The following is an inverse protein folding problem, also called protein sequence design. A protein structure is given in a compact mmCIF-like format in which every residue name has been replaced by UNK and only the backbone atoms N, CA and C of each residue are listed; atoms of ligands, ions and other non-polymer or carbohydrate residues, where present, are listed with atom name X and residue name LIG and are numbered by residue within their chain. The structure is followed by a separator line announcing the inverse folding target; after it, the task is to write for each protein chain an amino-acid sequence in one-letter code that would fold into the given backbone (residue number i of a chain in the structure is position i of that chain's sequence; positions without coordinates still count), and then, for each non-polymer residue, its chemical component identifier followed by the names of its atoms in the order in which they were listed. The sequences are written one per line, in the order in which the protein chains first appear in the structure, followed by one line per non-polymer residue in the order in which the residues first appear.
data_IF_188409328331
#
_entry.id   IF_188409328331
#
_cell.length_a   1.000
_cell.length_b   1.000
_cell.length_c   1.000
_cell.angle_alpha   90.00
_cell.angle_beta   90.00
_cell.angle_gamma   90.00
#
_symmetry.space_group_name_H-M   'P 1'
#
loop_
_entity.id
_entity.type
_entity.pdbx_description
1 polymer ?
#
# COMPACT_ATOMS: atom_id res chain seq x y z
N UNK A 1 42.37 71.44 -26.46
CA UNK A 1 42.48 71.27 -27.50
C UNK A 1 41.90 69.48 -27.07
N UNK A 2 40.90 69.28 -27.92
CA UNK A 2 39.76 68.35 -27.54
C UNK A 2 40.14 66.93 -26.68
N UNK A 3 39.36 66.99 -25.60
CA UNK A 3 39.35 65.32 -24.63
C UNK A 3 38.35 64.96 -25.34
N UNK A 4 38.45 63.69 -25.54
CA UNK A 4 37.77 62.68 -25.95
C UNK A 4 37.27 61.78 -24.53
N UNK A 5 35.70 61.98 -24.68
CA UNK A 5 35.52 61.09 -23.48
C UNK A 5 34.76 60.00 -23.72
N UNK A 6 35.10 58.69 -23.56
CA UNK A 6 35.08 57.34 -23.63
C UNK A 6 34.13 56.57 -22.57
N UNK A 7 32.73 56.82 -22.57
CA UNK A 7 31.78 56.20 -21.88
C UNK A 7 31.92 54.31 -22.27
N UNK A 8 32.79 54.36 -20.90
CA UNK A 8 32.97 52.27 -21.05
C UNK A 8 31.47 52.30 -20.51
N UNK A 9 30.79 51.48 -21.19
CA UNK A 9 29.66 51.24 -20.32
C UNK A 9 30.19 49.84 -19.87
N UNK A 10 30.03 49.22 -18.54
CA UNK A 10 29.83 48.02 -18.15
C UNK A 10 28.50 47.17 -18.40
N UNK A 11 28.33 46.73 -18.67
CA UNK A 11 27.24 45.46 -18.81
C UNK A 11 27.46 44.84 -18.05
N UNK A 12 26.58 44.46 -16.88
CA UNK A 12 26.33 43.97 -15.74
C UNK A 12 25.47 42.56 -16.04
N UNK A 13 25.62 41.56 -16.59
CA UNK A 13 25.39 40.24 -16.62
C UNK A 13 24.74 39.56 -15.15
N UNK A 14 23.79 39.90 -15.26
CA UNK A 14 22.70 39.82 -14.06
C UNK A 14 22.64 38.04 -14.59
N UNK A 15 23.28 36.91 -14.14
CA UNK A 15 22.96 35.40 -14.23
C UNK A 15 21.13 35.45 -13.75
N UNK A 16 20.35 35.47 -14.52
CA UNK A 16 19.18 34.70 -13.94
C UNK A 16 19.33 33.23 -13.61
N UNK A 17 18.82 32.68 -12.52
CA UNK A 17 19.16 31.25 -11.83
C UNK A 17 17.44 30.86 -12.06
N UNK A 18 17.43 30.28 -13.50
CA UNK A 18 15.87 29.60 -13.35
C UNK A 18 16.01 28.27 -12.37
N UNK A 19 15.56 29.08 -11.41
CA UNK A 19 15.11 28.09 -10.12
C UNK A 19 13.65 26.99 -10.41
N UNK A 20 14.13 26.11 -11.03
CA UNK A 20 12.90 24.80 -10.99
C UNK A 20 12.60 24.48 -9.79
N UNK A 21 11.56 25.37 -9.09
CA UNK A 21 10.45 24.66 -7.91
C UNK A 21 9.69 23.89 -8.54
N UNK A 22 10.64 22.65 -8.70
CA UNK A 22 9.71 21.60 -8.70
C UNK A 22 8.94 20.86 -7.07
N UNK A 23 7.53 21.71 -8.04
CA UNK A 23 6.48 21.22 -6.67
C UNK A 23 6.44 19.98 -6.23
N UNK A 24 6.99 19.55 -5.15
CA UNK A 24 6.57 18.32 -4.29
C UNK A 24 5.06 18.04 -4.46
N UNK A 25 4.74 16.45 -4.83
CA UNK A 25 3.54 16.29 -5.21
C UNK A 25 2.94 16.54 -3.70
N UNK A 26 1.84 17.52 -3.69
CA UNK A 26 0.85 17.03 -2.58
C UNK A 26 0.08 15.82 -2.31
N UNK A 27 -0.29 16.09 -0.99
CA UNK A 27 -1.38 14.92 -0.90
C UNK A 27 -2.54 15.00 -1.52
N UNK A 28 -2.85 13.72 -2.04
CA UNK A 28 -4.70 13.52 -2.55
C UNK A 28 -3.82 13.91 -3.70
N UNK A 29 -3.12 14.30 -4.71
CA UNK A 29 -3.15 14.28 -5.95
C UNK A 29 -4.36 13.13 -6.68
N UNK A 30 -5.24 13.99 -7.42
CA UNK A 30 -5.71 12.98 -8.02
C UNK A 30 -4.78 12.38 -9.30
N UNK A 31 -4.90 11.12 -9.88
CA UNK A 31 -4.29 10.43 -10.83
C UNK A 31 -3.92 11.32 -12.19
N UNK A 32 -3.00 11.82 -12.63
CA UNK A 32 -3.04 12.40 -14.16
C UNK A 32 -3.42 11.23 -14.97
N UNK A 33 -4.64 11.37 -15.84
CA UNK A 33 -4.90 10.28 -17.22
C UNK A 33 -3.35 10.06 -17.52
N UNK A 34 -3.17 8.87 -16.77
CA UNK A 34 -1.86 8.02 -17.74
C UNK A 34 -2.18 7.44 -18.96
N UNK A 35 -1.65 7.61 -19.68
CA UNK A 35 -1.78 7.05 -20.82
C UNK A 35 -1.05 5.40 -21.15
N UNK A 36 -2.16 4.06 -21.39
CA UNK A 36 -1.43 3.31 -20.95
C UNK A 36 -0.48 3.14 -22.13
N UNK A 37 0.85 2.49 -22.12
CA UNK A 37 2.25 2.31 -23.15
C UNK A 37 1.16 1.46 -24.23
N UNK A 38 1.45 1.28 -25.88
CA UNK A 38 1.05 0.71 -26.85
C UNK A 38 1.97 -0.79 -26.26
N UNK A 39 1.34 -2.23 -27.31
CA UNK A 39 2.26 -3.34 -26.91
C UNK A 39 2.70 -4.47 -26.08
N UNK A 40 3.97 -4.86 -25.70
CA UNK A 40 3.96 -6.02 -24.40
C UNK A 40 3.87 -5.20 -23.10
N UNK A 41 4.74 -4.20 -22.85
CA UNK A 41 4.39 -3.23 -21.77
C UNK A 41 3.04 -2.48 -20.99
N UNK A 42 2.26 -2.52 -21.75
CA UNK A 42 1.08 -2.32 -21.47
C UNK A 42 -0.13 -3.39 -21.24
N UNK A 43 0.06 -4.91 -22.09
CA UNK A 43 -0.62 -5.50 -22.18
C UNK A 43 -0.30 -6.36 -20.43
N UNK A 44 1.16 -5.94 -20.15
CA UNK A 44 1.39 -6.23 -18.61
C UNK A 44 0.91 -5.71 -16.81
N UNK A 45 0.83 -4.25 -17.53
CA UNK A 45 0.06 -3.33 -16.74
C UNK A 45 -1.35 -3.82 -16.57
N UNK A 46 -2.55 -3.79 -17.82
CA UNK A 46 -3.18 -4.24 -17.63
C UNK A 46 -3.45 -5.75 -17.07
N UNK A 47 -2.41 -6.59 -17.11
CA UNK A 47 -2.47 -8.00 -15.88
C UNK A 47 -2.16 -7.70 -15.05
N UNK A 48 -1.18 -6.53 -14.52
CA UNK A 48 -1.11 -6.59 -13.00
C UNK A 48 -2.22 -5.77 -12.67
N UNK A 49 -3.35 -4.76 -13.09
CA UNK A 49 -4.42 -4.52 -12.60
C UNK A 49 -5.48 -5.71 -12.65
N UNK A 50 -5.45 -6.34 -13.47
CA UNK A 50 -6.98 -7.86 -13.28
C UNK A 50 -6.38 -8.16 -12.02
N UNK A 51 -5.28 -8.70 -11.98
CA UNK A 51 -4.88 -9.58 -10.59
C UNK A 51 -4.69 -8.82 -9.18
N UNK A 52 -4.85 -7.45 -9.14
CA UNK A 52 -4.92 -6.89 -8.08
C UNK A 52 -6.31 -6.65 -7.79
N UNK A 53 -7.25 -6.23 -8.70
CA UNK A 53 -8.93 -6.63 -8.85
C UNK A 53 -9.31 -8.10 -8.42
N UNK A 54 -9.01 -9.26 -9.18
CA UNK A 54 -8.98 -10.46 -8.52
C UNK A 54 -8.19 -11.15 -8.37
N UNK A 55 -7.98 -10.86 -7.26
CA UNK A 55 -6.27 -11.57 -6.43
C UNK A 55 -6.93 -13.16 -6.33
N UNK A 56 -8.10 -13.21 -5.87
CA UNK A 56 -8.31 -14.54 -5.57
C UNK A 56 -8.67 -15.47 -6.15
N UNK A 57 -9.23 -14.87 -7.25
CA UNK A 57 -10.17 -15.95 -8.81
C UNK A 57 -9.08 -15.83 -10.27
N UNK A 58 -8.08 -14.76 -9.96
CA UNK A 58 -6.97 -14.60 -11.16
C UNK A 58 -6.72 -15.97 -11.16
N UNK A 59 -6.35 -16.71 -12.42
CA UNK A 59 -5.80 -17.91 -12.47
C UNK A 59 -4.41 -18.14 -12.36
N UNK A 60 -3.10 -16.85 -12.53
CA UNK A 60 -2.08 -16.71 -12.01
C UNK A 60 -2.01 -16.11 -10.71
N UNK A 61 -2.90 -15.69 -9.94
CA UNK A 61 -2.29 -15.10 -8.29
C UNK A 61 -3.38 -16.88 -7.39
N UNK A 62 -4.19 -16.95 -8.16
CA UNK A 62 -5.11 -18.32 -7.11
C UNK A 62 -4.29 -18.99 -6.42
N UNK A 63 -3.41 -19.68 -7.35
CA UNK A 63 -2.57 -20.68 -6.56
C UNK A 63 -1.98 -20.21 -4.69
N UNK A 64 -1.67 -18.96 -4.97
CA UNK A 64 -0.86 -17.96 -3.71
C UNK A 64 -1.53 -17.55 -2.89
N UNK A 65 -2.91 -17.67 -2.84
CA UNK A 65 -3.64 -16.58 -2.24
C UNK A 65 -4.65 -18.31 -1.04
N UNK A 66 -4.05 -17.92 0.16
CA UNK A 66 -4.57 -19.23 1.00
C UNK A 66 -6.23 -18.02 1.98
N UNK A 67 -6.68 -16.84 1.59
CA UNK A 67 -7.68 -16.45 2.01
C UNK A 67 -9.04 -15.92 0.98
N UNK A 68 -9.98 -14.82 1.85
CA UNK A 68 -10.82 -14.67 0.83
C UNK A 68 -10.74 -13.13 0.49
N UNK A 69 -9.40 -12.34 0.68
CA UNK A 69 -8.84 -10.63 0.21
C UNK A 69 -8.45 -11.15 -1.10
N UNK A 70 -9.11 -9.94 -2.19
CA UNK A 70 -8.50 -9.39 -3.10
C UNK A 70 -7.42 -8.21 -2.75
N UNK A 71 -6.25 -7.72 -3.41
CA UNK A 71 -5.82 -6.50 -3.06
C UNK A 71 -6.32 -5.25 -2.76
N UNK A 72 -7.83 -5.16 -3.62
CA UNK A 72 -8.75 -3.96 -3.45
C UNK A 72 -9.27 -4.25 -2.33
N UNK A 73 -9.21 -5.11 -1.63
CA UNK A 73 -9.97 -4.95 0.01
C UNK A 73 -9.44 -4.33 1.16
N UNK A 74 -8.11 -3.83 0.98
CA UNK A 74 -6.96 -2.85 1.65
C UNK A 74 -6.86 -2.29 0.61
N UNK A 75 -6.19 -1.92 -0.58
CA UNK A 75 -5.99 -1.00 -1.78
C UNK A 75 -7.02 -0.64 -2.40
N UNK A 76 -7.82 0.35 -2.30
CA UNK A 76 -9.46 0.53 -2.69
C UNK A 76 -9.51 1.72 -4.10
N UNK A 77 -10.42 0.84 -5.01
CA UNK A 77 -10.45 1.32 -6.58
C UNK A 77 -9.17 0.94 -7.64
N UNK A 78 -8.74 -0.43 -7.35
CA UNK A 78 -7.30 -0.80 -8.07
C UNK A 78 -6.20 -0.29 -7.11
N UNK A 79 -6.45 0.48 -5.95
CA UNK A 79 -4.95 0.89 -5.45
C UNK A 79 -4.90 2.42 -6.24
N UNK A 80 -5.96 3.02 -6.50
CA UNK A 80 -5.57 4.47 -7.22
C UNK A 80 -6.62 5.04 -6.17
N UNK A 81 -7.13 5.27 -5.44
CA UNK A 81 -7.71 5.28 -4.16
C UNK A 81 -6.65 6.47 -3.39
N UNK A 82 -6.83 7.40 -3.61
CA UNK A 82 -6.02 8.99 -3.26
C UNK A 82 -5.55 8.93 -1.96
N UNK A 83 -6.04 8.25 -0.75
CA UNK A 83 -5.48 7.81 0.59
C UNK A 83 -5.54 6.23 1.26
N UNK A 84 -6.46 5.45 0.63
CA UNK A 84 -6.83 4.78 1.30
C UNK A 84 -6.12 3.67 0.85
N UNK A 85 -4.85 3.02 1.29
CA UNK A 85 -3.74 1.97 0.95
C UNK A 85 -3.22 2.51 -0.49
N UNK A 86 -3.27 3.53 -1.30
CA UNK A 86 -3.08 3.82 -2.23
C UNK A 86 -1.55 3.05 -3.03
N UNK A 87 -1.74 3.30 -3.63
CA UNK A 87 -0.50 2.63 -5.34
C UNK A 87 0.17 3.38 -5.58
N UNK A 88 -1.06 4.94 -5.71
CA UNK A 88 -0.42 6.48 -6.17
C UNK A 88 1.26 6.57 -5.61
N UNK A 89 2.01 6.57 -6.56
CA UNK A 89 2.83 7.25 -6.36
C UNK A 89 4.26 6.47 -4.92
N UNK A 90 3.68 4.90 -4.82
CA UNK A 90 4.24 3.96 -3.66
C UNK A 90 5.24 3.00 -4.24
N UNK A 91 5.68 3.25 -5.39
CA UNK A 91 6.72 2.74 -5.99
C UNK A 91 8.06 3.69 -6.00
N UNK A 92 8.17 4.92 -5.69
CA UNK A 92 9.05 5.65 -5.88
C UNK A 92 9.43 5.64 -4.33
N UNK A 93 9.20 4.77 -2.95
CA UNK A 93 9.50 4.70 -1.62
C UNK A 93 10.47 3.31 -1.78
N UNK A 94 10.79 3.00 -2.70
CA UNK A 94 11.27 1.52 -2.53
C UNK A 94 12.93 1.81 -3.48
N UNK A 95 14.02 1.42 -3.40
CA UNK A 95 14.24 0.28 -2.64
C UNK A 95 14.13 1.03 -1.08
N UNK A 96 13.44 0.10 -0.02
CA UNK A 96 13.61 0.95 1.24
C UNK A 96 13.92 -0.30 2.43
N UNK A 97 14.04 0.39 3.37
CA UNK A 97 14.63 -0.57 4.87
C UNK A 97 13.22 -0.73 5.43
N UNK A 98 12.76 -2.14 5.70
CA UNK A 98 12.33 -2.58 6.19
C UNK A 98 12.50 -3.70 7.50
N UNK A 99 11.62 -2.41 8.91
CA UNK A 99 12.08 -3.07 9.94
C UNK A 99 11.43 -4.30 10.42
N UNK A 100 10.23 -5.04 9.48
CA UNK A 100 10.10 -6.35 9.69
C UNK A 100 10.13 -6.85 9.13
N UNK A 101 11.69 -7.11 8.12
CA UNK A 101 12.47 -8.07 7.37
C UNK A 101 13.56 -7.87 8.01
N UNK A 102 14.09 -7.17 8.80
CA UNK A 102 15.49 -6.60 8.83
C UNK A 102 16.35 -6.14 7.53
N UNK A 103 16.19 -5.87 7.04
CA UNK A 103 16.64 -5.97 6.00
C UNK A 103 16.32 -5.07 4.80
N UNK A 104 17.23 -4.13 3.71
CA UNK A 104 16.65 -3.70 2.63
C UNK A 104 15.32 -4.05 1.44
N UNK A 105 14.44 -4.01 0.98
CA UNK A 105 13.83 -5.16 0.27
C UNK A 105 13.45 -4.25 -0.96
N UNK A 106 13.11 -5.02 -1.94
CA UNK A 106 12.46 -4.23 -3.51
C UNK A 106 10.75 -3.42 -3.44
N UNK A 107 10.09 -3.14 -4.33
CA UNK A 107 8.61 -3.21 -4.45
C UNK A 107 8.29 -4.81 -4.67
N UNK A 108 9.11 -5.06 -5.65
CA UNK A 108 8.67 -7.08 -5.78
C UNK A 108 8.63 -7.66 -4.43
N UNK A 109 9.60 -7.73 -3.43
CA UNK A 109 9.65 -8.00 -2.43
C UNK A 109 8.34 -8.09 -1.73
N UNK A 110 8.04 -6.15 -1.24
CA UNK A 110 6.90 -6.06 -0.95
C UNK A 110 5.83 -6.45 -0.81
N UNK A 111 5.18 -6.60 -2.64
CA UNK A 111 4.24 -7.02 -2.76
C UNK A 111 3.73 -8.57 -2.96
N UNK A 112 5.57 -9.64 -2.80
CA UNK A 112 5.19 -10.99 -2.38
C UNK A 112 4.89 -10.91 -1.10
N UNK A 113 5.36 -10.26 -0.31
CA UNK A 113 4.96 -10.24 1.42
C UNK A 113 3.92 -10.31 1.69
N UNK A 114 2.89 -9.55 0.57
CA UNK A 114 0.98 -8.80 0.72
C UNK A 114 0.80 -10.74 0.44
N UNK A 115 1.07 -11.16 -0.40
CA UNK A 115 0.68 -12.75 -0.46
C UNK A 115 0.83 -13.42 0.86
N UNK A 116 1.48 -13.31 1.68
CA UNK A 116 1.61 -14.47 2.58
C UNK A 116 1.45 -13.82 3.65
N UNK A 117 1.17 -12.44 3.85
CA UNK A 117 0.67 -11.81 5.18
C UNK A 117 -1.02 -11.78 5.13
N UNK A 118 -1.31 -10.56 3.77
CA UNK A 118 -2.51 -9.97 3.94
C UNK A 118 -3.13 -11.34 2.82
N UNK A 119 -2.69 -12.05 1.79
CA UNK A 119 -3.70 -12.87 1.62
C UNK A 119 -3.35 -14.44 2.26
N UNK A 120 -2.71 -14.55 3.07
CA UNK A 120 -2.65 -15.58 4.59
C UNK A 120 -2.16 -17.00 3.31
N UNK A 121 -1.29 -16.74 2.10
CA UNK A 121 -1.00 -17.65 1.27
C UNK A 121 0.54 -17.94 1.02
N UNK A 122 0.76 -18.73 -0.37
CA UNK A 122 2.14 -18.69 -0.81
C UNK A 122 2.85 -17.76 -0.67
N UNK A 123 4.31 -17.86 -0.82
CA UNK A 123 5.11 -16.59 -1.39
C UNK A 123 5.01 -16.90 -3.06
N UNK A 124 4.80 -16.11 -3.96
CA UNK A 124 5.33 -16.49 -5.63
C UNK A 124 6.68 -16.01 -5.52
N UNK A 125 6.94 -17.16 -6.97
CA UNK A 125 8.29 -17.06 -7.05
C UNK A 125 8.81 -15.37 -7.65
N UNK A 126 10.27 -14.71 -7.19
CA UNK A 126 10.20 -14.15 -7.75
C UNK A 126 10.56 -13.72 -9.33
N UNK A 127 10.57 -12.81 -10.00
CA UNK A 127 10.21 -12.58 -11.39
C UNK A 127 9.49 -13.76 -12.02
N UNK A 128 8.31 -14.35 -11.44
CA UNK A 128 6.84 -14.72 -11.84
C UNK A 128 6.16 -13.37 -12.54
N UNK A 129 5.27 -14.17 -13.58
CA UNK A 129 4.19 -13.41 -14.21
C UNK A 129 3.50 -12.66 -13.09
N UNK A 130 2.79 -13.21 -12.00
CA UNK A 130 2.49 -12.53 -11.07
C UNK A 130 3.06 -11.25 -10.42
N UNK A 131 4.29 -11.80 -10.02
CA UNK A 131 5.58 -10.66 -9.63
C UNK A 131 5.75 -9.34 -10.18
N UNK A 132 5.81 -9.69 -11.52
CA UNK A 132 6.13 -8.76 -12.81
C UNK A 132 5.02 -7.84 -12.80
N UNK A 133 3.55 -8.85 -13.41
CA UNK A 133 2.61 -7.78 -13.64
C UNK A 133 2.09 -6.75 -12.68
N UNK A 134 1.88 -7.47 -10.99
CA UNK A 134 1.49 -6.81 -10.21
C UNK A 134 2.51 -5.25 -9.66
N UNK A 135 4.00 -5.88 -10.24
CA UNK A 135 4.70 -4.80 -9.44
C UNK A 135 4.78 -3.88 -10.58
N UNK A 136 4.64 -4.35 -11.95
CA UNK A 136 4.79 -3.21 -12.89
C UNK A 136 3.32 -2.32 -12.91
N UNK A 137 2.28 -2.71 -12.89
CA UNK A 137 1.10 -1.83 -12.38
C UNK A 137 1.22 -0.96 -11.52
N UNK A 138 2.06 -1.15 -10.50
CA UNK A 138 2.36 -0.15 -9.27
C UNK A 138 3.56 0.70 -9.72
N UNK A 139 4.24 0.48 -10.63
CA UNK A 139 5.68 1.21 -11.15
C UNK A 139 4.73 2.16 -11.63
N UNK A 140 3.53 1.42 -12.85
CA UNK A 140 3.18 2.46 -14.10
C UNK A 140 2.39 3.87 -13.37
N UNK A 141 1.70 3.24 -11.75
CA UNK A 141 0.60 4.37 -11.18
C UNK A 141 1.86 4.92 -10.53
N UNK A 142 3.19 5.18 -10.59
CA UNK A 142 4.50 5.89 -9.79
C UNK A 142 4.84 6.83 -10.60
N UNK A 143 4.67 6.94 -12.07
CA UNK A 143 5.11 7.46 -13.37
C UNK A 143 5.40 8.49 -13.41
N UNK A 144 6.15 9.48 -13.61
CA UNK A 144 6.80 10.86 -13.18
C UNK A 144 7.18 11.35 -12.20
N UNK A 145 7.14 10.52 -10.78
CA UNK A 145 7.67 11.27 -9.60
C UNK A 145 9.11 10.55 -8.99
N UNK A 146 9.59 11.34 -8.55
CA UNK A 146 10.94 11.05 -8.48
C UNK A 146 11.59 10.00 -7.23
N UNK A 147 12.27 9.24 -7.34
CA UNK A 147 12.35 7.88 -6.49
C UNK A 147 12.97 8.86 -4.91
N UNK A 148 12.44 8.12 -4.05
CA UNK A 148 12.85 8.98 -2.54
C UNK A 148 13.84 7.84 -1.98
N UNK A 149 13.86 6.61 -2.19
CA UNK A 149 14.62 5.25 -1.47
C UNK A 149 14.25 5.58 0.09
N UNK A 150 13.58 5.12 0.72
CA UNK A 150 13.29 5.28 2.26
C UNK A 150 13.90 4.64 3.27
N UNK A 151 14.94 5.04 3.97
CA UNK A 151 15.60 4.66 4.59
C UNK A 151 14.86 4.61 6.29
N UNK A 152 14.10 4.45 6.50
CA UNK A 152 13.42 4.27 7.86
C UNK A 152 12.46 3.71 7.92
N UNK A 153 11.47 3.93 6.78
CA UNK A 153 10.04 2.86 6.46
C UNK A 153 9.69 3.11 5.30
N UNK A 154 9.19 1.93 4.26
CA UNK A 154 8.69 1.95 2.82
C UNK A 154 7.27 2.57 2.84
N UNK A 155 7.08 3.77 2.87
CA UNK A 155 6.21 4.88 2.83
C UNK A 155 6.31 5.96 1.82
N UNK A 156 5.55 5.54 0.90
CA UNK A 156 5.41 6.75 -0.44
C UNK A 156 4.78 8.45 -0.06
N UNK A 157 4.83 8.91 -0.96
CA UNK A 157 3.99 10.16 -0.62
C UNK A 157 2.51 10.62 0.09
N UNK A 158 1.59 9.24 -0.19
CA UNK A 158 0.51 9.25 0.25
C UNK A 158 0.00 8.22 0.88
N UNK A 159 1.22 7.78 1.29
CA UNK A 159 1.35 7.07 2.87
C UNK A 159 -0.08 7.71 3.95
N UNK A 160 -0.55 6.47 4.78
CA UNK A 160 -1.44 6.75 5.62
C UNK A 160 -0.97 7.21 6.83
N UNK A 161 -1.17 8.68 7.32
CA UNK A 161 -0.86 9.18 8.70
C UNK A 161 -1.40 8.20 9.55
N UNK A 162 -0.57 7.96 10.78
CA UNK A 162 -0.77 7.34 11.99
C UNK A 162 -1.59 8.53 12.65
N UNK A 163 -2.68 7.76 13.51
CA UNK A 163 -3.55 8.44 14.15
C UNK A 163 -2.66 9.05 15.38
N UNK A 164 -3.70 10.13 15.71
CA UNK A 164 -2.95 11.04 17.60
C UNK A 164 -2.99 10.38 18.76
N UNK A 165 -4.37 9.69 18.12
CA UNK A 165 -4.97 8.77 19.42
C UNK A 165 -3.96 7.67 19.70
N UNK A 166 -3.20 7.61 21.20
CA UNK A 166 -2.60 6.05 21.19
C UNK A 166 -3.35 4.82 21.97
N UNK A 167 -2.74 3.53 21.27
CA UNK A 167 -3.52 2.62 21.62
C UNK A 167 -3.82 2.28 22.63
N UNK A 168 -3.34 2.75 24.42
CA UNK A 168 -3.44 2.65 25.17
C UNK A 168 -5.19 3.17 25.55
N UNK A 169 -5.80 4.35 24.91
CA UNK A 169 -7.28 4.44 24.56
C UNK A 169 -8.01 4.31 24.03
N UNK A 170 -7.57 3.08 23.74
CA UNK A 170 -8.62 2.03 22.99
C UNK A 170 -9.50 1.24 23.55
N UNK A 171 -10.71 1.24 23.48
CA UNK A 171 -11.66 0.73 24.43
C UNK A 171 -12.55 -0.39 23.50
N UNK A 172 -12.32 -1.81 23.67
CA UNK A 172 -13.05 -2.73 22.38
C UNK A 172 -14.41 -2.85 23.05
N UNK A 173 -14.83 -2.61 23.80
CA UNK A 173 -16.62 -2.27 24.34
C UNK A 173 -17.09 -1.34 23.41
N UNK A 174 -16.72 -0.48 23.42
CA UNK A 174 -17.23 0.54 22.80
C UNK A 174 -16.90 0.54 21.33
N UNK A 175 -15.85 -0.40 20.87
CA UNK A 175 -15.53 -0.93 19.20
C UNK A 175 -16.61 -2.19 19.14
N UNK A 176 -16.66 -2.68 20.04
CA UNK A 176 -18.10 -3.83 19.52
C UNK A 176 -19.53 -3.16 19.22
N UNK A 177 -19.63 -2.46 19.84
CA UNK A 177 -20.75 -1.39 19.96
C UNK A 177 -21.20 -0.46 18.70
N UNK A 178 -19.84 0.02 18.41
CA UNK A 178 -19.86 0.93 16.78
C UNK A 178 -19.48 -0.17 15.87
N UNK A 179 -19.18 -1.20 15.69
CA UNK A 179 -19.05 -2.33 14.70
C UNK A 179 -19.90 -2.80 14.40
N UNK A 180 -20.71 -3.14 15.43
CA UNK A 180 -22.68 -3.63 15.48
C UNK A 180 -23.00 -2.09 14.68
N UNK A 181 -23.07 -1.18 15.19
CA UNK A 181 -23.62 -0.30 14.59
C UNK A 181 -23.78 0.97 13.04
N UNK A 182 -21.77 0.12 12.94
CA UNK A 182 -21.41 1.18 11.75
C UNK A 182 -20.78 0.09 10.63
N UNK A 183 -20.56 -1.58 10.94
CA UNK A 183 -19.77 -2.26 10.39
C UNK A 183 -20.88 -3.12 9.91
N UNK A 184 -21.73 -3.98 10.48
CA UNK A 184 -22.04 -5.07 10.35
C UNK A 184 -22.75 -5.24 9.22
N UNK A 185 -23.59 -4.10 8.61
CA UNK A 185 -24.74 -4.51 7.47
C UNK A 185 -23.58 -4.92 6.25
N UNK A 186 -22.34 -4.21 6.36
CA UNK A 186 -21.67 -4.93 5.08
C UNK A 186 -20.48 -6.14 5.43
N UNK A 187 -20.07 -6.64 6.72
CA UNK A 187 -19.58 -7.42 7.16
C UNK A 187 -19.63 -8.35 8.13
N UNK A 188 -20.88 -8.12 8.27
CA UNK A 188 -21.72 -9.05 9.10
C UNK A 188 -21.52 -9.16 10.12
N UNK A 189 -22.29 -9.56 11.26
CA UNK A 189 -22.17 -9.09 12.79
C UNK A 189 -21.22 -10.47 13.06
N UNK A 190 -20.86 -11.75 12.30
CA UNK A 190 -19.47 -12.16 12.56
C UNK A 190 -18.14 -11.80 12.16
N UNK A 191 -18.21 -10.72 11.45
CA UNK A 191 -17.09 -10.20 10.77
C UNK A 191 -16.51 -11.20 9.54
N UNK A 192 -17.47 -11.96 9.00
CA UNK A 192 -17.21 -12.85 7.81
C UNK A 192 -18.00 -12.49 6.24
N UNK A 193 -18.42 -11.24 6.41
CA UNK A 193 -18.41 -10.40 5.49
C UNK A 193 -19.48 -11.43 4.49
N UNK A 194 -19.52 -11.24 3.04
CA UNK A 194 -20.27 -12.03 1.91
C UNK A 194 -19.66 -11.58 0.55
N UNK A 195 -20.42 -12.56 -0.43
CA UNK A 195 -19.58 -11.93 -1.75
C UNK A 195 -19.18 -10.87 -2.43
N UNK A 196 -19.87 -9.64 -1.93
CA UNK A 196 -19.07 -8.24 -2.19
C UNK A 196 -18.36 -7.58 -1.06
N UNK A 197 -18.20 -8.09 0.32
CA UNK A 197 -18.31 -7.46 1.50
C UNK A 197 -16.78 -8.70 2.20
N UNK A 198 -15.83 -8.09 2.21
CA UNK A 198 -14.46 -9.00 2.53
C UNK A 198 -14.97 -9.25 4.37
N UNK A 199 -14.35 -10.34 4.65
CA UNK A 199 -14.45 -11.03 5.72
C UNK A 199 -13.22 -9.70 6.54
N UNK A 200 -13.47 -9.70 7.78
CA UNK A 200 -12.38 -8.40 8.48
C UNK A 200 -11.44 -9.00 9.87
N UNK A 201 -11.75 -10.78 10.21
CA UNK A 201 -11.26 -11.25 11.48
C UNK A 201 -11.38 -12.94 10.68
N UNK A 202 -10.67 -13.21 11.37
CA UNK A 202 -10.31 -15.01 11.40
C UNK A 202 -9.97 -15.26 9.90
N UNK A 203 -9.94 -16.77 10.20
CA UNK A 203 -8.99 -17.66 8.76
C UNK A 203 -9.41 -17.74 7.44
N UNK A 204 -10.37 -16.70 7.16
CA UNK A 204 -10.91 -16.02 6.02
C UNK A 204 -10.59 -14.84 5.64
N UNK A 205 -9.57 -14.07 6.76
CA UNK A 205 -8.97 -12.52 6.43
C UNK A 205 -7.53 -12.54 6.44
N UNK A 206 -6.88 -11.49 6.57
CA UNK A 206 -5.32 -11.74 6.62
C UNK A 206 -4.99 -12.09 8.13
N UNK A 207 -4.19 -12.51 8.11
CA UNK A 207 -3.16 -13.71 9.26
C UNK A 207 -2.39 -12.45 10.14
N UNK A 208 -2.06 -12.93 11.47
CA UNK A 208 -1.36 -11.96 12.77
C UNK A 208 -0.20 -11.28 11.82
N UNK A 209 0.68 -11.85 11.03
CA UNK A 209 1.84 -11.34 10.44
C UNK A 209 1.38 -10.60 9.36
N UNK A 210 0.00 -9.69 9.16
CA UNK A 210 -0.05 -8.61 8.13
C UNK A 210 -0.35 -6.92 8.70
N UNK A 211 0.44 -6.18 8.15
CA UNK A 211 0.18 -4.66 8.93
C UNK A 211 -0.85 -4.29 9.21
N UNK A 212 -1.99 -5.12 8.36
CA UNK A 212 -3.51 -4.87 9.48
C UNK A 212 -3.86 -5.36 10.74
N UNK A 213 -2.92 -5.99 11.25
CA UNK A 213 -3.15 -6.71 12.26
C UNK A 213 -2.47 -6.07 14.25
N UNK A 214 -1.67 -4.54 13.28
CA UNK A 214 -1.44 -3.72 14.35
C UNK A 214 -3.30 -2.65 14.32
N UNK A 215 -3.24 -2.84 16.02
CA UNK A 215 -4.04 -1.59 16.07
C UNK A 215 -3.82 -0.47 15.35
N UNK A 216 -3.21 -0.05 15.31
CA UNK A 216 -2.48 1.61 14.84
C UNK A 216 -3.13 2.34 13.13
N UNK A 217 -2.45 0.80 12.92
CA UNK A 217 -2.27 0.53 11.42
C UNK A 217 -3.90 0.11 10.83
N UNK A 218 -4.54 -0.10 11.72
CA UNK A 218 -5.88 -0.55 10.68
C UNK A 218 -6.51 0.32 11.15
N UNK A 219 -6.28 1.24 12.59
CA UNK A 219 -7.35 2.14 12.61
C UNK A 219 -7.25 3.44 11.18
N UNK A 220 -5.61 3.34 11.69
CA UNK A 220 -5.13 4.88 10.59
C UNK A 220 -5.91 4.33 9.10
N UNK A 221 -5.94 3.63 8.69
CA UNK A 221 -6.59 2.88 7.48
C UNK A 221 -7.87 3.31 7.77
N UNK A 222 -8.56 2.72 8.49
CA UNK A 222 -10.32 2.69 8.97
C UNK A 222 -10.86 4.26 8.61
N UNK A 223 -9.98 5.45 9.11
CA UNK A 223 -10.00 6.92 9.24
C UNK A 223 -10.33 7.34 8.07
N UNK A 224 -9.38 6.67 6.99
CA UNK A 224 -9.54 7.28 5.42
C UNK A 224 -10.07 6.69 4.71
N UNK A 225 -10.52 5.08 4.90
CA UNK A 225 -11.64 4.17 3.73
C UNK A 225 -12.88 3.91 4.53
N UNK A 226 -13.00 3.74 5.58
CA UNK A 226 -14.28 3.35 6.32
C UNK A 226 -15.50 4.15 6.74
N UNK A 227 -16.10 4.05 7.06
CA UNK A 227 -17.72 3.39 6.08
C UNK A 227 -17.07 3.82 4.56
N UNK A 228 -17.30 2.55 3.88
CA UNK A 228 -16.93 2.90 2.09
C UNK A 228 -17.56 3.79 1.55
N UNK A 229 -17.00 4.71 1.03
CA UNK A 229 -17.18 6.13 0.43
C UNK A 229 -17.81 6.80 1.11
N UNK A 230 -17.60 6.95 2.50
CA UNK A 230 -18.28 7.87 3.76
C UNK A 230 -17.50 8.00 4.79
N UNK A 231 -16.19 7.60 4.87
CA UNK A 231 -15.43 7.81 5.71
C UNK A 231 -14.83 8.92 6.42
N UNK A 232 -16.05 8.96 7.41
CA UNK A 232 -15.99 10.02 8.76
C UNK A 232 -16.22 10.04 10.07
N UNK A 233 -15.28 8.73 10.36
CA UNK A 233 -15.12 8.08 11.62
C UNK A 233 -14.36 9.21 12.66
N UNK A 234 -14.32 9.21 13.80
CA UNK A 234 -13.13 10.23 14.20
C UNK A 234 -12.58 9.15 14.65
N UNK A 235 -11.09 9.82 15.43
CA UNK A 235 -9.56 8.95 16.07
C UNK A 235 -10.15 8.26 16.92
N UNK A 236 -10.63 8.34 17.66
CA UNK A 236 -11.06 7.93 18.68
C UNK A 236 -12.15 6.28 18.08
N UNK A 237 -13.18 6.78 17.46
CA UNK A 237 -13.75 5.28 17.07
C UNK A 237 -12.80 4.36 16.03
N UNK A 238 -12.34 5.11 15.32
CA UNK A 238 -11.72 4.29 14.34
C UNK A 238 -10.40 3.94 15.39
N UNK A 239 -9.55 3.40 16.30
CA UNK A 239 -9.00 2.87 17.58
C UNK A 239 -9.76 2.22 18.22
N UNK A 240 -11.14 2.44 18.45
CA UNK A 240 -12.07 1.47 19.02
C UNK A 240 -12.26 0.40 18.28
N UNK A 241 -12.68 0.62 17.10
CA UNK A 241 -12.95 -0.05 15.97
C UNK A 241 -12.02 -1.11 16.08
N UNK A 242 -10.63 -0.91 16.08
CA UNK A 242 -9.74 -1.47 15.41
C UNK A 242 -9.37 -2.38 16.52
N UNK A 243 -9.20 -2.13 17.86
CA UNK A 243 -9.26 -2.92 18.75
C UNK A 243 -10.24 -3.85 19.11
N UNK A 244 -11.23 -3.82 18.86
CA UNK A 244 -12.36 -5.00 18.59
C UNK A 244 -11.99 -6.06 17.84
N UNK A 245 -11.65 -5.15 16.26
CA UNK A 245 -11.77 -5.88 15.13
C UNK A 245 -10.27 -7.04 15.31
N UNK A 246 -9.20 -6.48 15.66
CA UNK A 246 -8.00 -7.22 15.96
C UNK A 246 -7.93 -7.92 17.53
N UNK A 247 -9.36 -8.15 18.40
CA UNK A 247 -9.19 -8.86 19.41
C UNK A 247 -9.58 -10.63 18.69
N UNK A 248 -10.23 -10.17 17.99
CA UNK A 248 -10.80 -11.78 17.30
C UNK A 248 -9.39 -12.38 16.89
N UNK A 249 -9.46 -13.90 16.89
CA UNK A 249 -8.57 -14.69 16.64
C UNK A 249 -8.58 -14.79 14.93
N UNK A 250 -7.33 -14.78 14.73
CA UNK A 250 -6.40 -14.82 13.09
C UNK A 250 -5.93 -16.16 12.60
N UNK A 251 -5.44 -16.53 11.97
CA UNK A 251 -4.55 -17.56 11.52
C UNK A 251 -2.88 -16.63 12.22
N UNK A 252 -2.14 -18.04 12.40
CA UNK A 252 -0.97 -17.15 13.27
C UNK A 252 0.31 -17.41 11.79
N UNK A 253 1.08 -16.15 11.22
CA UNK A 253 2.21 -16.11 10.73
C UNK A 253 3.11 -16.67 11.14
N UNK A 254 3.65 -18.43 10.69
CA UNK A 254 5.21 -18.52 10.38
C UNK A 254 5.61 -18.15 8.93
N UNK A 255 6.83 -18.08 8.91
CA UNK A 255 7.28 -17.67 7.60
C UNK A 255 7.69 -18.68 6.59
N UNK A 256 7.81 -19.48 7.61
CA UNK A 256 8.37 -21.21 6.84
C UNK A 256 7.39 -21.80 6.03
N UNK A 257 5.92 -21.39 6.63
CA UNK A 257 4.72 -22.04 5.91
C UNK A 257 4.25 -21.15 4.35
N UNK A 258 4.52 -20.22 4.60
CA UNK A 258 4.23 -19.29 3.49
C UNK A 258 5.52 -19.28 2.40
N UNK A 259 6.48 -19.89 2.44
CA UNK A 259 7.80 -20.00 1.18
C UNK A 259 7.34 -20.79 0.55
N UNK A 260 7.70 -21.04 -0.80
CA UNK A 260 7.38 -21.99 -1.64
C UNK A 260 8.41 -22.84 -1.33
N UNK A 261 8.50 -24.18 -2.10
CA UNK A 261 9.23 -25.35 -1.80
C UNK A 261 11.17 -24.69 -2.31
N UNK A 262 12.00 -25.42 -1.48
CA UNK A 262 13.51 -24.76 -1.98
C UNK A 262 14.14 -24.83 -3.62
N UNK A 263 13.32 -25.62 -4.50
CA UNK A 263 13.67 -25.55 -5.54
C UNK A 263 12.97 -24.39 -6.46
N UNK A 264 12.06 -24.05 -5.64
CA UNK A 264 11.47 -23.06 -6.55
C UNK A 264 11.40 -21.28 -5.29
N UNK A 265 12.02 -21.53 -4.60
CA UNK A 265 12.22 -20.32 -3.97
C UNK A 265 12.80 -18.67 -4.07
N UNK A 266 14.14 -19.68 -5.13
CA UNK A 266 15.48 -18.61 -5.71
C UNK A 266 15.78 -18.48 -4.35
N UNK A 267 16.72 -17.69 -4.56
CA UNK A 267 17.67 -16.99 -3.27
C UNK A 267 16.55 -15.74 -2.14
N UNK A 268 15.90 -16.43 -1.54
CA UNK A 268 15.24 -15.70 -0.39
C UNK A 268 16.42 -14.85 0.66
N UNK A 269 16.23 -13.81 0.46
CA UNK A 269 17.71 -12.51 1.04
C UNK A 269 17.31 -12.15 2.66
N UNK A 270 16.14 -12.69 2.82
CA UNK A 270 16.05 -12.63 4.39
C UNK A 270 15.95 -13.57 5.40
N UNK A 271 16.08 -13.59 7.13
CA UNK A 271 16.31 -14.42 7.82
C UNK A 271 15.19 -15.38 8.28
N UNK A 272 14.98 -16.48 7.87
CA UNK A 272 14.49 -17.53 8.53
C UNK A 272 14.25 -17.48 9.85
N UNK A 273 13.54 -16.98 10.58
CA UNK A 273 13.72 -16.95 12.05
C UNK A 273 12.73 -18.33 12.87
#
# INVERSE_FOLDING_TARGET
MNELNRYLRLLVFVPIAIVFQGELPTRGQEPRTRELPQGRLGEIIRLGEAIVEKTTSHSLSKPFVGNALNCTSCHLKNGTHPTAGTFLASATAYPAWSKREGRVITLEDRVLNCFMRSCNGTRPPSGSEVSVAVTTYITWLSQGLPMQMNEKRPIGPNGIIPLQVPVSKADKERGQALFVSRCAECHKADGQGDRDNPPVWGERSYNDGAGLASIENLAAWMKVAMPLDDADLSDQEAIDIAAFVNSHPRSHFDLREHLPPAARLGQYNGEIK
#
